data_IF_706748506811
#
_entry.id   IF_706748506811
#
_cell.length_a   1.000
_cell.length_b   1.000
_cell.length_c   1.000
_cell.angle_alpha   90.00
_cell.angle_beta   90.00
_cell.angle_gamma   90.00
#
_symmetry.space_group_name_H-M   'P 1'
#
loop_
_entity.id
_entity.type
_entity.pdbx_description
1 polymer ?
#
# COMPACT_ATOMS: atom_id res chain seq x y z
N UNK A 1 11.88 1.99 -7.35
CA UNK A 1 10.79 2.98 -7.49
C UNK A 1 10.67 3.83 -6.45
N UNK A 2 10.78 5.24 -7.15
CA UNK A 2 11.09 6.37 -5.99
C UNK A 2 10.37 6.42 -4.93
N UNK A 3 8.67 6.26 -5.31
CA UNK A 3 7.76 6.63 -3.76
C UNK A 3 8.49 5.25 -2.82
N UNK A 4 8.56 4.18 -3.19
CA UNK A 4 8.79 3.02 -2.40
C UNK A 4 9.81 3.35 -1.93
N UNK A 5 11.26 3.55 -2.15
CA UNK A 5 12.47 4.49 -1.32
C UNK A 5 11.72 6.03 -0.80
N UNK A 6 11.26 6.54 -0.97
CA UNK A 6 10.90 7.79 -0.17
C UNK A 6 9.76 6.88 1.10
N UNK A 7 8.84 6.48 0.97
CA UNK A 7 8.38 4.88 2.16
C UNK A 7 9.15 5.23 3.02
N UNK A 8 10.28 3.50 2.45
CA UNK A 8 10.95 3.10 3.16
C UNK A 8 12.18 4.07 3.42
N UNK A 9 12.65 4.53 3.23
CA UNK A 9 13.63 5.85 3.90
C UNK A 9 12.60 6.51 5.32
N UNK A 10 11.48 6.79 5.09
CA UNK A 10 11.05 7.70 6.04
C UNK A 10 10.57 6.95 6.99
N UNK A 11 9.69 5.50 6.99
CA UNK A 11 9.99 4.73 7.80
C UNK A 11 10.75 4.02 8.53
N UNK A 12 12.31 3.99 8.00
CA UNK A 12 13.18 3.43 8.85
C UNK A 12 14.30 4.46 9.24
N UNK A 13 14.29 5.76 9.05
CA UNK A 13 15.48 6.88 9.23
C UNK A 13 14.39 7.94 9.90
N UNK A 14 13.30 7.84 9.96
CA UNK A 14 12.58 9.28 10.34
C UNK A 14 13.00 10.59 9.06
N UNK A 15 12.18 11.74 9.90
CA UNK A 15 12.05 12.88 8.58
C UNK A 15 13.67 13.66 10.01
N UNK A 16 14.21 13.27 10.66
CA UNK A 16 15.76 14.31 10.91
C UNK A 16 16.54 13.55 10.57
N UNK A 17 17.32 14.30 9.80
CA UNK A 17 18.69 13.89 9.14
C UNK A 17 19.72 13.82 9.66
N UNK A 18 19.58 14.52 10.70
CA UNK A 18 20.78 15.00 12.05
C UNK A 18 20.71 13.62 13.41
N UNK A 19 20.56 12.82 13.03
CA UNK A 19 20.51 11.88 13.71
C UNK A 19 21.65 10.96 13.97
N UNK A 20 21.77 10.50 14.66
CA UNK A 20 23.13 9.38 14.80
C UNK A 20 21.88 7.72 14.12
N UNK A 21 22.52 7.12 13.19
CA UNK A 21 21.92 6.03 12.60
C UNK A 21 22.58 5.04 13.34
N UNK A 22 22.30 3.47 13.15
CA UNK A 22 23.14 2.66 13.72
C UNK A 22 22.40 1.57 13.39
N UNK A 23 23.31 -0.09 12.67
CA UNK A 23 22.53 -1.15 12.40
C UNK A 23 21.58 -1.74 12.80
N UNK A 24 20.10 -1.88 12.42
CA UNK A 24 19.24 -2.35 13.20
C UNK A 24 19.33 -4.26 13.29
N UNK A 25 20.45 -4.73 12.17
CA UNK A 25 19.95 -5.80 11.96
C UNK A 25 19.04 -6.90 11.28
N UNK A 26 18.74 -5.94 10.60
CA UNK A 26 17.53 -6.48 9.70
C UNK A 26 17.52 -5.73 8.28
N UNK A 27 18.15 -6.72 7.24
CA UNK A 27 18.16 -6.00 5.77
C UNK A 27 17.31 -4.86 5.23
N UNK A 28 15.78 -5.60 5.46
CA UNK A 28 14.76 -4.23 5.16
C UNK A 28 14.80 -2.89 5.69
N UNK A 29 15.42 -3.45 6.91
CA UNK A 29 15.26 -1.74 7.49
C UNK A 29 17.07 -1.17 7.57
N UNK A 30 17.82 -1.89 7.53
CA UNK A 30 19.24 -1.20 7.71
C UNK A 30 19.17 -0.31 8.70
N UNK A 31 19.40 0.87 8.40
CA UNK A 31 19.79 1.83 10.00
C UNK A 31 18.93 2.15 10.32
N UNK A 32 19.40 2.76 11.06
CA UNK A 32 17.95 3.21 12.08
C UNK A 32 18.40 4.62 12.79
N UNK A 33 17.60 5.49 13.29
CA UNK A 33 17.86 6.47 14.73
C UNK A 33 18.19 5.35 15.94
N UNK A 34 19.15 6.04 16.27
CA UNK A 34 19.78 4.98 17.59
C UNK A 34 18.36 5.06 18.76
N UNK A 35 17.58 6.08 18.95
CA UNK A 35 16.60 6.30 19.49
C UNK A 35 15.44 5.14 19.45
N UNK A 36 15.43 4.42 18.60
CA UNK A 36 14.31 3.93 18.16
C UNK A 36 14.53 2.40 18.23
N UNK A 37 13.32 1.69 19.10
CA UNK A 37 13.23 0.27 19.10
C UNK A 37 12.63 -0.53 18.46
N UNK A 38 13.61 -1.30 17.95
CA UNK A 38 13.23 -2.43 17.09
C UNK A 38 12.56 -3.80 17.75
N UNK A 39 11.28 -3.92 17.18
CA UNK A 39 10.41 -4.82 17.68
C UNK A 39 9.53 -5.62 16.53
N UNK A 40 8.21 -6.26 17.31
CA UNK A 40 7.44 -6.87 16.27
C UNK A 40 6.63 -6.37 15.94
N UNK A 41 5.70 -6.62 14.74
CA UNK A 41 4.03 -6.16 14.66
C UNK A 41 2.93 -6.98 15.74
N UNK A 42 3.56 -8.55 15.95
CA UNK A 42 2.37 -8.64 17.17
C UNK A 42 2.29 -8.39 17.76
N UNK A 43 2.95 -7.49 18.66
CA UNK A 43 2.76 -6.70 20.03
C UNK A 43 1.92 -5.25 19.89
N UNK A 44 1.99 -5.18 19.08
CA UNK A 44 0.65 -3.55 18.05
C UNK A 44 -0.60 -4.07 17.45
N UNK A 45 -1.43 -5.51 18.51
CA UNK A 45 -2.98 -5.53 17.96
C UNK A 45 -2.78 -7.21 17.50
N UNK A 46 -3.77 -7.54 16.78
CA UNK A 46 -4.25 -8.53 16.55
C UNK A 46 -4.48 -9.04 15.29
N UNK A 47 -3.81 -10.35 14.63
CA UNK A 47 -4.03 -10.31 13.05
C UNK A 47 -5.02 -11.68 13.27
N UNK A 48 -5.75 -12.23 12.14
CA UNK A 48 -6.89 -13.00 11.96
C UNK A 48 -7.36 -13.21 10.57
N UNK A 49 -7.69 -14.10 9.83
CA UNK A 49 -7.84 -14.07 8.52
C UNK A 49 -9.64 -13.39 8.83
N UNK A 50 -10.00 -13.14 7.51
CA UNK A 50 -11.35 -12.45 7.23
C UNK A 50 -12.28 -13.44 6.96
N UNK A 51 -13.38 -13.63 6.72
CA UNK A 51 -14.43 -14.85 6.67
C UNK A 51 -15.00 -14.82 5.37
N UNK A 52 -15.01 -16.42 4.93
CA UNK A 52 -15.78 -16.79 3.69
C UNK A 52 -16.94 -15.72 3.31
N UNK A 53 -17.15 -15.28 2.34
CA UNK A 53 -18.33 -14.93 1.62
C UNK A 53 -18.48 -15.69 0.06
N UNK A 54 -19.64 -16.73 -0.06
CA UNK A 54 -20.35 -16.55 -1.23
C UNK A 54 -20.54 -15.28 -2.02
N UNK A 55 -20.01 -15.86 -3.72
CA UNK A 55 -20.58 -14.82 -4.53
C UNK A 55 -21.48 -14.15 -4.64
N UNK A 56 -22.49 -15.04 -4.37
CA UNK A 56 -24.05 -14.42 -4.42
C UNK A 56 -24.51 -13.56 -3.25
N UNK A 57 -23.64 -13.14 -2.43
CA UNK A 57 -23.51 -12.58 -1.30
C UNK A 57 -23.07 -10.97 -1.72
N UNK A 58 -22.27 -11.23 -2.83
CA UNK A 58 -21.50 -10.11 -3.38
C UNK A 58 -22.06 -9.38 -4.50
N UNK A 59 -22.35 -8.07 -4.09
CA UNK A 59 -23.22 -7.11 -5.03
C UNK A 59 -22.34 -5.88 -5.64
N UNK A 60 -22.76 -5.84 -6.96
CA UNK A 60 -22.03 -3.92 -7.41
C UNK A 60 -22.31 -2.99 -6.50
N UNK A 61 -23.55 -3.21 -6.01
CA UNK A 61 -23.81 -2.10 -5.14
C UNK A 61 -24.45 -2.57 -3.44
N UNK A 62 -24.04 -1.92 -2.36
CA UNK A 62 -24.72 -2.04 -1.02
C UNK A 62 -24.30 -1.51 0.02
N UNK A 63 -24.06 -1.73 1.13
CA UNK A 63 -24.49 -1.20 2.25
C UNK A 63 -23.08 -1.32 2.83
N UNK A 64 -22.25 -2.29 3.10
CA UNK A 64 -20.72 -2.41 3.21
C UNK A 64 -19.97 -3.00 2.45
N UNK A 65 -18.77 -2.30 1.66
CA UNK A 65 -17.61 -2.52 0.80
C UNK A 65 -17.26 -4.19 1.51
N UNK A 66 -16.98 -5.22 0.32
CA UNK A 66 -16.24 -6.09 0.33
C UNK A 66 -14.96 -6.40 0.20
N UNK A 67 -14.20 -6.43 1.09
CA UNK A 67 -12.61 -6.36 0.29
C UNK A 67 -12.04 -7.52 0.41
N UNK A 68 -11.33 -7.91 -0.65
CA UNK A 68 -10.70 -9.06 -1.17
C UNK A 68 -9.28 -8.90 -0.92
N UNK A 69 -8.23 -9.96 -0.85
CA UNK A 69 -6.68 -9.87 -1.12
C UNK A 69 -6.40 -8.60 -2.24
N UNK A 70 -6.36 -8.37 -3.48
CA UNK A 70 -6.61 -7.64 -3.98
C UNK A 70 -7.05 -6.02 -3.97
N UNK A 71 -8.00 -5.89 -3.29
CA UNK A 71 -8.64 -4.59 -3.36
C UNK A 71 -10.87 -5.21 -2.56
N UNK A 72 -11.48 -3.95 -3.11
CA UNK A 72 -12.77 -3.56 -3.14
C UNK A 72 -13.37 -4.98 -4.12
N UNK A 73 -14.10 -6.16 -4.32
CA UNK A 73 -14.94 -6.88 -5.03
C UNK A 73 -16.44 -6.60 -5.18
N UNK A 74 -16.88 -5.71 -4.49
CA UNK A 74 -18.26 -5.10 -4.35
C UNK A 74 -18.62 -5.04 -3.18
N UNK A 75 -20.19 -5.39 -2.89
CA UNK A 75 -20.37 -4.81 -1.73
C UNK A 75 -21.63 -5.69 -1.08
N UNK A 76 -21.79 -5.91 0.36
CA UNK A 76 -22.85 -6.93 1.11
C UNK A 76 -23.58 -6.08 2.12
N UNK A 77 -24.50 -6.72 2.30
CA UNK A 77 -25.35 -6.59 3.66
C UNK A 77 -24.77 -6.54 5.06
N UNK A 78 -23.87 -7.24 5.02
CA UNK A 78 -23.11 -7.77 6.55
C UNK A 78 -21.94 -7.11 6.43
N UNK A 79 -20.81 -6.73 7.90
CA UNK A 79 -19.79 -6.88 8.04
C UNK A 79 -19.59 -7.19 8.93
N UNK A 80 -18.35 -7.53 8.84
CA UNK A 80 -17.23 -8.68 9.86
C UNK A 80 -15.98 -7.59 10.34
N UNK A 81 -15.95 -6.31 9.71
CA UNK A 81 -14.91 -5.74 10.73
C UNK A 81 -15.48 -4.05 10.70
N UNK A 82 -15.67 -3.63 12.07
CA UNK A 82 -16.33 -2.58 11.91
C UNK A 82 -15.27 -1.56 13.15
N UNK A 83 -14.44 -1.59 13.19
CA UNK A 83 -13.15 -0.95 14.41
C UNK A 83 -12.11 -0.56 12.91
N UNK A 84 -11.64 1.12 12.91
CA UNK A 84 -10.31 0.81 12.21
C UNK A 84 -9.24 -0.04 12.19
N UNK A 85 -8.83 -0.88 10.99
CA UNK A 85 -7.84 -1.93 10.79
C UNK A 85 -6.78 -1.79 9.58
N UNK A 86 -6.02 -2.30 9.32
CA UNK A 86 -5.29 -2.54 8.58
C UNK A 86 -5.48 -3.91 7.70
N UNK A 87 -5.88 -3.93 6.26
CA UNK A 87 -6.60 -5.07 5.59
C UNK A 87 -5.00 -5.34 4.98
N UNK A 88 -4.91 -6.48 5.26
CA UNK A 88 -3.57 -7.53 3.86
C UNK A 88 -3.78 -8.17 3.40
N UNK A 89 -3.75 -8.13 2.08
CA UNK A 89 -3.96 -9.32 1.39
C UNK A 89 -2.89 -10.77 1.40
N UNK A 90 -3.42 -11.56 1.24
CA UNK A 90 -3.17 -12.87 1.40
C UNK A 90 -2.88 -13.97 0.48
N UNK A 91 -3.83 -14.04 -0.62
CA UNK A 91 -2.85 -14.33 -1.51
C UNK A 91 -2.95 -14.14 -3.06
N UNK A 92 -2.67 -14.63 -4.07
CA UNK A 92 -2.60 -14.09 -5.37
C UNK A 92 -1.24 -13.56 -5.61
N UNK A 93 -0.83 -12.65 -6.95
CA UNK A 93 0.47 -11.74 -7.38
C UNK A 93 0.45 -10.85 -6.21
N UNK A 94 -0.20 -10.06 -6.41
CA UNK A 94 -1.21 -8.93 -5.07
C UNK A 94 -0.95 -9.15 -3.78
N UNK A 95 -0.37 -10.45 -3.01
CA UNK A 95 -0.45 -10.56 -1.69
C UNK A 95 0.66 -9.83 -1.03
N UNK A 96 0.05 -9.76 0.17
CA UNK A 96 0.82 -8.17 1.38
C UNK A 96 0.65 -7.02 0.66
N UNK A 97 -0.50 -6.77 -0.03
CA UNK A 97 -0.92 -5.90 -0.24
C UNK A 97 -1.40 -4.84 1.20
N UNK A 98 -1.42 -3.62 1.15
CA UNK A 98 -1.86 -3.54 2.42
C UNK A 98 -2.91 -2.03 2.91
N UNK A 99 -3.74 -2.07 3.43
CA UNK A 99 -4.64 -0.86 3.35
C UNK A 99 -5.46 -0.16 4.49
N UNK A 100 -5.73 0.20 4.90
CA UNK A 100 -6.44 1.53 5.96
C UNK A 100 -7.91 1.13 5.62
N UNK A 101 -8.71 0.35 6.80
CA UNK A 101 -9.65 0.69 6.83
C UNK A 101 -10.24 1.38 7.81
N UNK A 102 -11.42 2.05 7.74
CA UNK A 102 -11.65 3.01 8.79
C UNK A 102 -13.62 3.46 9.05
N UNK A 103 -14.06 2.49 8.32
CA UNK A 103 -15.63 2.33 8.40
C UNK A 103 -15.91 0.65 8.48
N UNK A 104 -17.52 0.51 8.84
CA UNK A 104 -17.73 -1.10 8.82
C UNK A 104 -17.46 -1.46 7.08
N UNK A 105 -17.35 -2.70 7.15
CA UNK A 105 -16.65 -3.53 5.74
C UNK A 105 -16.43 -5.19 6.37
N UNK A 106 -16.85 -6.06 4.97
CA UNK A 106 -16.71 -7.22 5.17
C UNK A 106 -15.21 -7.36 4.53
N UNK A 107 -14.29 -8.31 5.18
CA UNK A 107 -13.14 -8.84 4.77
C UNK A 107 -13.49 -10.18 4.70
N UNK A 108 -13.02 -10.81 3.25
CA UNK A 108 -13.05 -12.19 2.44
C UNK A 108 -11.78 -12.97 3.32
N UNK A 109 -12.02 -14.21 3.13
CA UNK A 109 -10.49 -15.10 4.13
C UNK A 109 -9.58 -14.73 3.05
N UNK A 110 -9.15 -14.33 1.83
CA UNK A 110 -8.59 -13.92 0.70
C UNK A 110 -7.92 -12.67 1.46
N UNK A 111 -7.78 -12.30 3.08
CA UNK A 111 -7.01 -11.30 3.26
C UNK A 111 -7.61 -11.20 4.55
N UNK A 112 -6.16 -10.71 5.25
CA UNK A 112 -6.26 -10.80 6.58
C UNK A 112 -6.53 -9.38 7.50
N UNK A 113 -6.88 -9.22 8.62
CA UNK A 113 -7.57 -8.46 9.23
C UNK A 113 -6.49 -7.95 10.51
N UNK A 114 -6.24 -7.22 10.52
CA UNK A 114 -5.00 -6.69 11.77
C UNK A 114 -5.87 -5.66 12.34
N UNK A 115 -6.53 -5.68 13.32
CA UNK A 115 -6.68 -4.91 14.45
C UNK A 115 -5.50 -4.15 15.39
N UNK A 116 -5.06 -2.76 15.14
CA UNK A 116 -4.23 -2.60 15.92
C UNK A 116 -4.83 -1.98 17.65
N UNK A 117 -3.70 -2.25 18.49
CA UNK A 117 -3.61 -1.52 19.87
C UNK A 117 -3.36 0.10 19.91
N UNK A 118 -3.91 0.83 21.12
CA UNK A 118 -3.93 2.55 21.05
C UNK A 118 -2.10 2.51 21.52
N UNK A 119 -1.16 1.54 21.03
CA UNK A 119 0.08 1.54 21.03
C UNK A 119 0.97 2.49 19.93
N UNK A 120 0.25 2.43 18.46
CA UNK A 120 0.65 2.62 17.39
C UNK A 120 0.19 3.09 16.67
N UNK A 121 0.35 4.33 16.09
CA UNK A 121 -0.57 5.01 14.95
C UNK A 121 -1.17 4.38 13.57
N UNK A 122 -2.36 4.69 13.44
CA UNK A 122 -2.71 3.61 12.44
C UNK A 122 -1.67 4.18 11.06
N UNK A 123 -2.05 5.15 10.91
CA UNK A 123 -1.40 5.80 9.02
C UNK A 123 0.17 5.15 9.33
N UNK A 124 0.41 5.46 10.64
CA UNK A 124 2.28 5.26 10.74
C UNK A 124 2.21 3.52 10.50
N UNK A 125 1.80 2.71 11.00
CA UNK A 125 1.57 1.79 10.97
C UNK A 125 1.14 0.88 8.93
N UNK A 126 0.42 1.45 9.13
CA UNK A 126 0.00 1.35 7.28
C UNK A 126 1.06 1.24 6.09
N UNK A 127 1.75 2.70 6.56
CA UNK A 127 3.15 3.09 5.77
C UNK A 127 4.26 2.19 5.68
N UNK A 128 4.47 1.78 7.33
CA UNK A 128 5.65 1.01 7.72
C UNK A 128 5.04 -0.65 7.15
N UNK A 129 4.59 -0.82 7.19
CA UNK A 129 3.61 -1.96 6.63
C UNK A 129 3.88 -2.18 4.72
N UNK A 130 3.52 -1.08 4.01
CA UNK A 130 3.80 -0.68 2.89
C UNK A 130 5.47 -0.54 2.59
N UNK A 131 6.06 -0.14 3.29
CA UNK A 131 7.82 0.65 3.21
C UNK A 131 8.16 -1.07 3.61
N UNK A 132 7.63 -2.22 4.62
CA UNK A 132 8.14 -3.28 4.49
C UNK A 132 8.08 -4.66 2.82
N UNK A 133 7.77 -3.89 2.45
CA UNK A 133 7.28 -5.03 1.41
C UNK A 133 6.28 -6.17 1.80
N UNK A 134 5.30 -6.59 2.29
CA UNK A 134 5.23 -7.62 3.02
C UNK A 134 5.14 -8.83 1.59
N UNK A 135 5.26 -8.24 0.49
CA UNK A 135 5.22 -9.45 -0.89
C UNK A 135 6.24 -10.71 -0.50
N UNK A 136 7.41 -10.21 -0.12
CA UNK A 136 8.80 -10.73 -0.09
C UNK A 136 8.41 -11.66 1.17
N UNK A 137 7.48 -11.88 1.82
CA UNK A 137 7.55 -12.86 2.91
C UNK A 137 6.48 -14.09 2.08
N UNK A 138 6.63 -14.15 1.01
CA UNK A 138 6.27 -14.87 0.24
C UNK A 138 7.39 -15.92 -0.38
N UNK A 139 6.83 -17.32 -0.04
CA UNK A 139 7.66 -18.49 -0.32
C UNK A 139 7.29 -19.49 -1.22
N UNK A 140 6.43 -18.89 -2.05
CA UNK A 140 5.66 -19.97 -2.83
C UNK A 140 5.56 -18.89 -4.56
N UNK A 141 6.26 -19.96 -5.11
CA UNK A 141 5.97 -19.11 -6.83
C UNK A 141 4.48 -19.89 -7.44
N UNK A 142 4.43 -20.65 -7.23
CA UNK A 142 3.43 -21.34 -7.83
C UNK A 142 1.87 -20.92 -7.07
N UNK A 143 1.92 -20.91 -5.92
CA UNK A 143 0.16 -20.17 -5.22
C UNK A 143 1.26 -19.39 -4.46
N UNK A 144 1.09 -17.85 -4.74
CA UNK A 144 1.68 -17.10 -3.59
C UNK A 144 0.93 -16.87 -2.69
N UNK A 145 1.26 -16.56 -0.89
CA UNK A 145 0.23 -16.83 -0.04
C UNK A 145 1.55 -16.49 1.33
N UNK A 146 0.46 -15.28 2.08
CA UNK A 146 1.09 -14.98 3.24
C UNK A 146 0.34 -15.08 4.36
N UNK A 147 0.49 -15.66 5.35
CA UNK A 147 0.11 -16.03 6.93
C UNK A 147 0.04 -15.05 7.57
N UNK A 148 -0.80 -15.02 8.60
CA UNK A 148 -0.66 -13.92 9.66
C UNK A 148 0.21 -14.33 10.65
N UNK A 149 0.80 -16.05 10.66
CA UNK A 149 1.86 -15.76 11.48
C UNK A 149 3.41 -15.10 10.84
N UNK A 150 3.36 -15.01 9.68
CA UNK A 150 4.72 -14.29 8.55
C UNK A 150 4.68 -12.98 9.15
N UNK A 151 3.39 -12.45 8.91
CA UNK A 151 3.04 -10.84 9.07
C UNK A 151 3.76 -10.65 10.90
N UNK A 152 2.87 -11.89 11.75
CA UNK A 152 2.79 -11.12 12.99
C UNK A 152 4.74 -10.93 13.55
N UNK A 153 5.45 -11.96 13.11
CA UNK A 153 7.25 -12.06 13.32
C UNK A 153 7.50 -11.15 12.00
N UNK A 154 7.25 -9.83 11.84
CA UNK A 154 7.81 -8.91 11.19
C UNK A 154 8.44 -8.49 12.49
N UNK A 155 9.57 -7.82 11.89
CA UNK A 155 10.66 -6.94 12.62
C UNK A 155 9.95 -5.27 11.95
N UNK A 156 9.72 -4.30 13.04
CA UNK A 156 9.62 -3.22 12.41
C UNK A 156 10.58 -2.06 13.62
N UNK A 157 10.84 -0.93 12.98
CA UNK A 157 11.10 0.08 14.07
C UNK A 157 10.51 0.97 14.55
N UNK A 158 10.53 1.51 15.61
CA UNK A 158 9.32 2.33 16.33
C UNK A 158 10.08 3.25 17.13
N UNK A 159 8.97 4.52 15.82
CA UNK A 159 9.81 5.99 17.34
C UNK A 159 8.76 6.37 18.36
N UNK A 160 8.82 7.31 18.68
CA UNK A 160 7.84 7.74 19.45
C UNK A 160 6.24 8.10 18.70
N UNK A 161 5.38 8.26 19.38
CA UNK A 161 3.85 8.37 18.63
C UNK A 161 4.08 9.45 18.28
N UNK A 162 4.47 10.59 18.66
CA UNK A 162 4.55 11.78 18.18
C UNK A 162 5.25 12.04 16.59
N UNK A 163 6.40 11.10 16.28
CA UNK A 163 6.84 10.83 15.26
C UNK A 163 6.33 10.10 14.72
N UNK A 164 5.83 9.37 14.78
CA UNK A 164 5.17 8.25 14.05
C UNK A 164 3.95 9.45 13.02
N UNK A 165 3.12 10.12 14.24
CA UNK A 165 1.98 11.00 13.22
C UNK A 165 2.92 11.80 12.75
N UNK A 166 3.47 12.09 12.87
CA UNK A 166 4.95 13.26 12.12
C UNK A 166 5.31 12.64 10.28
N UNK A 167 6.01 11.13 10.69
CA UNK A 167 6.26 10.60 9.84
C UNK A 167 4.87 10.10 8.89
N UNK A 168 3.77 9.83 9.30
CA UNK A 168 2.32 9.45 8.58
C UNK A 168 1.98 10.71 8.04
N UNK A 169 1.39 11.58 8.66
CA UNK A 169 1.40 13.27 7.92
C UNK A 169 2.22 13.67 6.34
N UNK A 170 3.46 12.98 6.52
CA UNK A 170 4.56 13.58 5.57
C UNK A 170 4.27 12.51 4.59
N UNK A 171 4.05 10.96 4.67
CA UNK A 171 4.11 10.13 3.67
C UNK A 171 2.59 10.45 2.94
N UNK A 172 1.27 11.07 4.14
CA UNK A 172 0.14 11.08 3.35
C UNK A 172 -0.02 12.16 2.28
N UNK A 173 0.98 13.39 2.81
CA UNK A 173 0.85 14.62 2.13
C UNK A 173 1.91 13.92 0.67
N UNK A 174 3.02 13.40 0.83
CA UNK A 174 4.02 13.23 -0.30
C UNK A 174 3.85 12.08 -1.29
N UNK A 175 3.27 10.89 -0.87
CA UNK A 175 2.45 10.01 -1.79
C UNK A 175 1.32 10.07 -2.93
N UNK A 176 0.87 11.77 -2.21
CA UNK A 176 -0.56 12.36 -2.37
C UNK A 176 -0.03 13.19 -4.23
N UNK A 177 1.07 13.86 -3.50
CA UNK A 177 1.81 14.42 -4.83
C UNK A 177 2.33 13.66 -5.50
N UNK A 178 3.36 12.46 -5.49
CA UNK A 178 3.61 11.49 -6.52
C UNK A 178 2.66 11.04 -7.19
N UNK A 179 1.60 10.57 -7.03
CA UNK A 179 0.40 10.28 -7.29
C UNK A 179 -0.11 10.84 -8.53
N UNK A 180 -0.35 12.46 -7.72
CA UNK A 180 -0.88 13.73 -8.71
C UNK A 180 0.22 13.48 -10.20
N UNK A 181 1.66 13.47 -9.84
CA UNK A 181 2.25 14.11 -10.72
C UNK A 181 2.39 12.58 -11.89
N UNK A 182 2.17 11.25 -11.03
CA UNK A 182 1.99 10.14 -11.87
C UNK A 182 0.96 9.80 -12.89
N UNK A 183 -0.15 10.54 -12.95
CA UNK A 183 -1.78 10.71 -12.91
C UNK A 183 -1.71 12.05 -14.25
N UNK A 184 -0.47 13.12 -13.91
CA UNK A 184 -0.50 14.06 -14.96
C UNK A 184 -0.21 13.54 -16.00
N UNK A 185 1.35 12.79 -16.07
CA UNK A 185 2.30 12.29 -16.71
C UNK A 185 1.72 11.56 -17.94
N UNK A 186 0.58 10.05 -17.21
CA UNK A 186 -0.16 9.19 -17.73
C UNK A 186 -0.83 10.00 -18.67
N UNK A 187 -1.72 10.88 -18.17
CA UNK A 187 -2.50 11.49 -19.11
C UNK A 187 -2.18 12.44 -20.66
N UNK A 188 -0.34 12.95 -20.19
CA UNK A 188 -0.12 13.88 -21.24
C UNK A 188 0.59 12.73 -22.27
N UNK A 189 1.26 11.15 -21.72
CA UNK A 189 1.29 10.12 -22.92
C UNK A 189 0.36 9.69 -23.28
N UNK A 190 -1.04 9.78 -23.17
CA UNK A 190 -2.52 9.25 -23.89
C UNK A 190 -2.66 10.67 -24.92
N UNK A 191 -2.63 11.70 -24.69
CA UNK A 191 -2.62 13.11 -25.16
C UNK A 191 -1.39 12.47 -26.68
N UNK A 192 -0.05 12.41 -26.25
CA UNK A 192 1.15 12.51 -27.04
C UNK A 192 0.67 11.57 -28.24
N UNK A 193 0.27 10.26 -27.72
CA UNK A 193 -0.18 8.77 -28.33
C UNK A 193 -1.08 9.22 -29.48
N UNK A 194 -2.44 10.00 -28.86
CA UNK A 194 -3.30 10.30 -29.61
C UNK A 194 -3.13 11.29 -31.24
N UNK A 195 -2.23 12.12 -30.74
CA UNK A 195 -1.90 13.19 -31.74
C UNK A 195 -0.78 12.92 -32.48
N UNK A 196 0.23 11.99 -32.12
CA UNK A 196 1.06 10.85 -33.13
C UNK A 196 -0.25 10.19 -34.18
N UNK A 197 -1.45 9.86 -33.42
CA UNK A 197 -2.11 8.74 -34.55
C UNK A 197 -2.97 9.78 -35.55
N UNK A 198 -3.13 10.97 -35.14
CA UNK A 198 -3.52 12.16 -35.59
C UNK A 198 -2.79 12.77 -36.98
N UNK A 199 -1.42 12.68 -36.30
CA UNK A 199 -0.17 13.16 -37.68
C UNK A 199 -0.04 12.26 -38.96
N UNK A 200 0.14 10.85 -38.22
CA UNK A 200 -0.02 10.00 -39.52
C UNK A 200 -0.97 9.59 -40.05
N UNK A 201 -2.54 9.64 -39.75
CA UNK A 201 -3.40 10.13 -40.00
C UNK A 201 -3.57 10.84 -41.50
N UNK A 202 -3.08 12.11 -41.15
CA UNK A 202 -3.15 13.27 -41.88
C UNK A 202 -1.91 12.88 -43.17
N UNK A 203 -0.93 12.82 -42.45
CA UNK A 203 0.13 12.52 -44.04
C UNK A 203 -0.01 11.49 -45.08
N UNK A 204 -0.73 10.28 -44.23
CA UNK A 204 -1.30 9.38 -45.24
C UNK A 204 -2.13 9.73 -45.73
N UNK A 205 -3.26 10.12 -45.51
CA UNK A 205 -4.30 10.14 -46.09
C UNK A 205 -3.97 11.58 -47.34
N UNK A 206 -3.01 11.81 -47.33
CA UNK A 206 -2.73 13.42 -48.21
C UNK A 206 -3.10 14.68 -47.46
N UNK A 207 -3.53 14.71 -46.37
CA UNK A 207 -3.80 16.18 -45.63
C UNK A 207 -2.86 16.93 -45.47
N UNK A 208 -1.73 16.37 -45.03
CA UNK A 208 -0.54 16.79 -44.51
C UNK A 208 0.64 16.96 -45.49
N UNK A 209 0.96 18.27 -46.45
CA UNK A 209 2.24 18.50 -47.16
C UNK A 209 3.41 18.22 -46.17
N UNK A 210 3.77 16.81 -46.62
CA UNK A 210 5.25 16.65 -46.55
C UNK A 210 6.11 17.56 -46.88
N UNK A 211 6.99 18.20 -46.12
CA UNK A 211 7.90 19.21 -47.11
C UNK A 211 8.14 20.91 -46.47
N UNK A 212 6.47 21.27 -45.70
CA UNK A 212 6.89 22.59 -44.52
C UNK A 212 7.32 22.35 -43.59
N UNK A 213 7.98 21.94 -42.59
CA UNK A 213 8.73 22.51 -41.57
C UNK A 213 8.91 23.72 -41.55
N UNK A 214 7.87 24.85 -40.18
CA UNK A 214 8.27 25.57 -39.87
C UNK A 214 9.30 26.08 -39.29
#
# INVERSE_FOLDING_TARGET
DYKQSVITEAVTKGLNLDVELVPSGIDWIGDVPKEWEITRVKFYGTIRSGDGISIEKIKDEGTYPVWGGNGLIGYSEKYNESKTSIVIGRVGALCGNVRLLTSPTFVSDNALIFRLSDKVDSKYMLWLLIGADLNRLNTSNAQPLITGTKVKNVFIPLPSLSEQQSIATYLDTKCSEIDSLIAIKQQKIETLKDYKKSVIYEAVTGKMTIGETP
#
